data_IF_040142981110
#
_entry.id   IF_040142981110
#
_cell.length_a   1.000
_cell.length_b   1.000
_cell.length_c   1.000
_cell.angle_alpha   90.00
_cell.angle_beta   90.00
_cell.angle_gamma   90.00
#
_symmetry.space_group_name_H-M   'P 1'
#
loop_
_entity.id
_entity.type
_entity.pdbx_description
1 polymer ?
#
# COMPACT_ATOMS: atom_id res chain seq x y z
N UNK A 1 2.80 -32.20 11.48
CA UNK A 1 2.50 -31.28 12.23
C UNK A 1 2.23 -30.05 11.47
N UNK A 2 1.19 -29.45 11.55
CA UNK A 2 0.77 -28.33 10.95
C UNK A 2 1.51 -27.00 11.40
N UNK A 3 2.18 -26.20 9.95
CA UNK A 3 2.97 -25.20 10.59
C UNK A 3 2.10 -24.23 10.52
N UNK A 4 0.37 -24.36 10.42
CA UNK A 4 -0.30 -23.34 10.56
C UNK A 4 -0.82 -22.74 11.79
N UNK A 5 -0.51 -21.14 11.53
CA UNK A 5 -0.83 -20.48 12.15
C UNK A 5 -2.48 -19.56 12.86
N UNK A 6 -3.24 -20.42 13.79
CA UNK A 6 -4.36 -19.86 13.76
C UNK A 6 -4.01 -18.30 13.96
N UNK A 7 -4.93 -17.52 13.18
CA UNK A 7 -5.13 -15.88 12.98
C UNK A 7 -6.51 -15.65 13.36
N UNK A 8 -6.54 -14.61 14.70
CA UNK A 8 -8.12 -14.33 15.05
C UNK A 8 -8.52 -13.22 13.80
N UNK A 9 -9.56 -13.37 13.29
CA UNK A 9 -10.49 -12.83 12.73
C UNK A 9 -10.17 -11.18 12.44
N UNK A 10 -10.12 -10.60 14.11
CA UNK A 10 -10.18 -9.23 14.16
C UNK A 10 -8.71 -8.70 13.05
N UNK A 11 -7.65 -9.67 13.94
CA UNK A 11 -6.25 -8.89 13.30
C UNK A 11 -6.26 -9.25 11.65
N UNK A 12 -6.79 -10.62 11.23
CA UNK A 12 -7.23 -10.46 9.99
C UNK A 12 -7.91 -9.32 9.16
N UNK A 13 -8.74 -8.81 9.83
CA UNK A 13 -9.39 -7.73 9.16
C UNK A 13 -8.81 -6.42 9.29
N UNK A 14 -8.11 -5.78 10.12
CA UNK A 14 -7.36 -5.01 10.41
C UNK A 14 -5.78 -4.75 9.52
N UNK A 15 -5.56 -5.93 9.07
CA UNK A 15 -4.68 -6.48 8.33
C UNK A 15 -5.42 -6.09 6.65
N UNK A 16 -6.04 -6.36 6.53
CA UNK A 16 -6.99 -6.54 5.13
C UNK A 16 -6.85 -5.07 5.06
N UNK A 17 -7.64 -4.11 5.88
CA UNK A 17 -7.56 -2.69 5.59
C UNK A 17 -6.65 -2.57 5.17
N UNK A 18 -5.64 -2.35 5.92
CA UNK A 18 -4.39 -1.61 6.19
C UNK A 18 -3.45 -1.76 3.89
N UNK A 19 -3.77 -3.19 3.89
CA UNK A 19 -3.42 -4.26 2.18
C UNK A 19 -4.13 -3.31 1.38
N UNK A 20 -6.05 -3.33 1.78
CA UNK A 20 -6.47 -2.61 0.27
C UNK A 20 -6.32 -0.93 0.19
N UNK A 21 -5.76 -0.44 1.88
CA UNK A 21 -5.84 0.95 1.89
C UNK A 21 -4.34 1.06 0.97
N UNK A 22 -3.23 0.56 1.19
CA UNK A 22 -1.51 0.29 0.76
C UNK A 22 -1.85 -0.25 -0.78
N UNK A 23 -2.85 -0.77 -1.40
CA UNK A 23 -2.89 -1.32 -2.86
C UNK A 23 -3.75 0.03 -3.46
N UNK A 24 -4.69 0.58 -2.78
CA UNK A 24 -5.32 1.66 -3.33
C UNK A 24 -4.50 2.91 -3.74
N UNK A 25 -3.37 3.41 -2.64
CA UNK A 25 -2.34 4.19 -2.92
C UNK A 25 -1.47 3.69 -4.16
N UNK A 26 -0.87 2.57 -4.19
CA UNK A 26 -0.09 1.90 -5.57
C UNK A 26 -0.96 2.23 -6.97
N UNK A 27 -1.90 1.48 -6.68
CA UNK A 27 -3.00 2.12 -7.84
C UNK A 27 -3.11 3.27 -8.55
N UNK A 28 -3.40 4.01 -7.57
CA UNK A 28 -3.89 5.47 -7.94
C UNK A 28 -2.59 6.35 -8.58
N UNK A 29 -1.23 5.79 -7.63
CA UNK A 29 0.43 6.61 -7.97
C UNK A 29 0.49 5.87 -9.72
N UNK A 30 0.51 4.85 -9.86
CA UNK A 30 0.24 4.14 -11.72
C UNK A 30 -0.41 4.73 -12.39
N UNK A 31 -1.15 5.03 -12.19
CA UNK A 31 -2.62 5.38 -13.10
C UNK A 31 -2.15 7.09 -13.76
N UNK A 32 -1.92 7.96 -12.57
CA UNK A 32 -1.65 8.92 -12.56
C UNK A 32 -0.31 9.32 -13.29
N UNK A 33 1.47 8.51 -12.71
CA UNK A 33 2.19 8.32 -13.31
C UNK A 33 1.99 7.95 -15.20
N UNK A 34 1.23 6.61 -15.04
CA UNK A 34 1.15 6.50 -16.94
C UNK A 34 0.33 8.03 -17.71
N UNK A 35 -0.68 8.08 -16.69
CA UNK A 35 -1.48 9.70 -17.67
C UNK A 35 -0.69 10.45 -17.65
N UNK A 36 0.24 11.15 -16.64
CA UNK A 36 1.64 11.71 -17.24
C UNK A 36 2.34 11.54 -18.22
N UNK A 37 2.95 10.55 -18.07
CA UNK A 37 4.23 9.99 -19.29
C UNK A 37 3.11 10.12 -20.58
N UNK A 38 1.67 10.01 -20.73
CA UNK A 38 1.10 10.25 -21.95
C UNK A 38 1.09 11.56 -22.40
N UNK A 39 0.68 12.14 -21.52
CA UNK A 39 0.66 13.98 -21.63
C UNK A 39 2.20 14.46 -22.05
N UNK A 40 2.91 13.88 -21.11
CA UNK A 40 4.27 14.80 -21.59
C UNK A 40 5.46 13.88 -22.00
N UNK A 41 5.26 13.41 -23.57
CA UNK A 41 6.17 12.23 -23.88
C UNK A 41 7.49 13.11 -24.51
N UNK A 42 8.66 12.22 -24.83
CA UNK A 42 10.16 12.67 -24.71
C UNK A 42 9.61 13.15 -26.32
N UNK A 43 10.55 14.33 -27.02
CA UNK A 43 10.11 14.31 -28.37
C UNK A 43 11.14 13.55 -28.92
N UNK A 44 10.31 13.10 -30.25
CA UNK A 44 11.52 11.81 -30.79
C UNK A 44 11.91 10.40 -30.18
N UNK A 45 11.36 10.37 -29.35
CA UNK A 45 11.75 9.66 -28.20
C UNK A 45 12.67 9.47 -27.90
N UNK A 46 13.87 11.05 -27.58
CA UNK A 46 14.76 10.92 -26.75
C UNK A 46 14.05 11.72 -25.48
N UNK A 47 15.49 11.35 -24.02
CA UNK A 47 14.88 11.95 -22.77
C UNK A 47 15.28 13.53 -23.19
N UNK A 48 13.94 14.17 -22.69
CA UNK A 48 14.45 15.10 -22.67
C UNK A 48 13.77 16.02 -21.15
N UNK A 49 14.81 17.18 -20.80
CA UNK A 49 14.69 17.16 -18.92
C UNK A 49 13.10 18.10 -18.80
N UNK A 50 12.73 18.96 -19.93
CA UNK A 50 11.58 19.63 -19.55
C UNK A 50 10.22 18.63 -19.40
N UNK A 51 10.17 17.62 -20.32
CA UNK A 51 9.24 16.85 -20.38
C UNK A 51 9.09 16.15 -18.82
N UNK A 52 10.11 15.69 -18.59
CA UNK A 52 10.71 14.88 -17.46
C UNK A 52 10.24 15.73 -16.24
N UNK A 53 10.49 16.79 -16.18
CA UNK A 53 9.95 17.78 -15.20
C UNK A 53 8.40 17.96 -15.35
N UNK A 54 7.67 18.11 -16.16
CA UNK A 54 6.03 17.95 -16.22
C UNK A 54 5.67 16.92 -16.21
N UNK A 55 6.21 15.73 -16.42
CA UNK A 55 5.69 14.43 -16.09
C UNK A 55 5.76 14.11 -14.28
N UNK A 56 6.56 14.44 -13.20
CA UNK A 56 6.74 14.31 -12.47
C UNK A 56 5.79 15.50 -11.26
N UNK A 57 5.51 16.81 -12.04
CA UNK A 57 4.46 18.03 -11.41
C UNK A 57 3.30 17.59 -11.71
N UNK A 58 2.63 16.60 -10.55
CA UNK A 58 1.05 16.75 -10.85
C UNK A 58 0.42 17.68 -10.27
N UNK A 59 -0.99 17.57 -10.94
CA UNK A 59 -1.88 18.51 -10.63
C UNK A 59 -2.37 19.10 -9.44
N UNK A 60 -2.65 19.79 -8.57
CA UNK A 60 -2.75 19.83 -7.06
C UNK A 60 -3.72 19.19 -6.67
N UNK A 61 -5.01 18.92 -7.43
CA UNK A 61 -6.15 17.70 -7.16
C UNK A 61 -5.48 15.91 -7.32
N UNK A 62 -4.38 15.97 -7.88
CA UNK A 62 -4.02 14.23 -7.95
C UNK A 62 -2.98 14.52 -7.14
N UNK A 63 -2.58 15.51 -6.84
CA UNK A 63 -1.92 15.59 -4.81
C UNK A 63 -2.41 15.26 -3.88
N UNK A 64 -3.39 16.43 -4.04
CA UNK A 64 -4.61 15.78 -2.79
C UNK A 64 -5.08 14.79 -3.03
N UNK A 65 -5.23 13.78 -3.76
CA UNK A 65 -6.09 12.84 -4.12
C UNK A 65 -5.06 11.59 -3.25
N UNK A 66 -3.49 11.72 -3.85
CA UNK A 66 -2.33 10.73 -3.07
C UNK A 66 -2.43 11.01 -1.80
N UNK A 67 -2.07 12.27 -1.45
CA UNK A 67 -2.44 12.48 0.20
C UNK A 67 -3.21 12.23 0.93
N UNK A 68 -4.47 12.27 0.47
CA UNK A 68 -5.49 11.44 1.34
C UNK A 68 -6.20 10.01 0.67
N UNK A 69 -5.20 9.38 0.21
CA UNK A 69 -4.84 8.07 -0.30
C UNK A 69 -3.67 7.17 0.84
N UNK A 70 -2.96 8.19 0.59
CA UNK A 70 -1.58 8.23 1.74
C UNK A 70 -1.97 7.85 3.59
N UNK A 71 -3.00 9.50 3.97
CA UNK A 71 -3.50 9.35 4.89
C UNK A 71 -4.09 8.30 5.40
N UNK A 72 -5.18 7.56 4.71
CA UNK A 72 -5.99 6.02 4.88
C UNK A 72 -5.04 5.23 4.71
N UNK A 73 -4.38 4.56 4.28
CA UNK A 73 -3.08 4.02 4.22
C UNK A 73 -2.86 4.00 5.54
N UNK A 74 -2.00 4.98 6.35
CA UNK A 74 -1.44 5.47 7.37
C UNK A 74 -2.09 5.21 8.75
N UNK A 75 -3.37 6.10 8.75
CA UNK A 75 -4.14 5.77 9.65
C UNK A 75 -4.75 3.75 9.64
N UNK A 76 -5.17 3.07 8.72
CA UNK A 76 -5.12 1.73 8.62
C UNK A 76 -3.96 0.41 9.22
N UNK A 77 -2.67 1.42 8.89
CA UNK A 77 -1.35 0.89 8.89
C UNK A 77 -1.13 0.46 10.68
N UNK A 78 -1.54 2.12 11.23
CA UNK A 78 -1.23 2.55 12.57
C UNK A 78 -2.84 1.59 13.54
N UNK A 79 -3.64 1.24 12.58
CA UNK A 79 -4.90 0.82 13.91
C UNK A 79 -4.20 -0.70 13.43
N UNK A 80 -3.89 -1.63 12.46
CA UNK A 80 -3.33 -2.58 12.47
C UNK A 80 -2.12 -2.81 13.39
N UNK A 81 -1.31 -1.63 13.63
CA UNK A 81 -0.26 -1.79 14.13
C UNK A 81 -0.23 -1.82 15.78
N UNK A 82 -1.70 -1.09 16.28
CA UNK A 82 -1.82 -0.83 17.54
C UNK A 82 -2.70 -2.01 18.21
N UNK A 83 -3.18 -2.96 17.47
CA UNK A 83 -4.21 -3.96 17.45
C UNK A 83 -3.44 -4.78 18.93
N UNK A 84 -4.29 -5.17 19.56
CA UNK A 84 -3.89 -6.05 20.74
C UNK A 84 -2.93 -7.10 20.62
N UNK A 85 -3.53 -8.18 19.49
CA UNK A 85 -2.66 -8.77 19.23
C UNK A 85 -1.50 -8.71 18.89
N UNK A 86 -1.10 -7.84 17.52
CA UNK A 86 -0.37 -7.40 17.11
C UNK A 86 0.62 -6.89 17.70
N UNK A 87 0.44 -5.98 19.13
CA UNK A 87 1.40 -5.81 20.27
C UNK A 87 1.75 -7.08 20.87
N UNK A 88 1.32 -7.86 21.14
CA UNK A 88 0.98 -9.50 22.04
C UNK A 88 2.18 -9.94 20.80
N UNK A 89 1.81 -10.10 19.40
CA UNK A 89 3.03 -10.87 18.58
C UNK A 89 4.31 -10.42 18.73
N UNK A 90 3.90 -9.15 18.55
CA UNK A 90 5.89 -8.04 19.19
C UNK A 90 6.39 -8.78 19.71
N UNK A 91 5.90 -8.56 21.20
CA UNK A 91 6.29 -8.54 22.40
C UNK A 91 6.57 -10.54 22.49
N UNK A 92 6.17 -11.38 21.76
CA UNK A 92 6.34 -12.49 22.21
C UNK A 92 7.60 -13.08 20.71
N UNK A 93 7.96 -12.15 20.05
CA UNK A 93 9.02 -12.28 18.76
C UNK A 93 8.28 -13.14 17.72
N UNK A 94 6.87 -13.03 17.79
CA UNK A 94 5.83 -13.97 16.72
C UNK A 94 5.45 -13.07 15.60
N UNK A 95 5.83 -11.85 15.35
CA UNK A 95 5.51 -11.08 14.50
C UNK A 95 5.52 -11.51 12.90
N UNK A 96 6.82 -11.67 12.81
CA UNK A 96 7.52 -11.98 11.60
C UNK A 96 6.38 -13.42 10.56
N UNK A 97 6.42 -14.42 12.00
CA UNK A 97 5.49 -15.41 11.46
C UNK A 97 3.80 -15.37 11.47
N UNK A 98 3.35 -14.51 12.14
CA UNK A 98 2.12 -13.93 12.43
C UNK A 98 1.97 -13.33 10.87
N UNK A 99 2.38 -12.42 10.48
CA UNK A 99 2.73 -11.69 9.25
C UNK A 99 2.34 -12.22 8.09
N UNK A 100 3.20 -12.94 7.96
CA UNK A 100 3.59 -14.17 6.99
C UNK A 100 2.51 -14.67 6.93
N UNK A 101 2.05 -15.60 7.75
CA UNK A 101 0.69 -16.27 7.50
C UNK A 101 -0.82 -15.19 7.01
N UNK A 102 -0.59 -14.04 7.90
CA UNK A 102 -1.91 -12.89 7.42
C UNK A 102 -1.61 -12.83 5.73
N UNK A 103 -0.61 -12.14 5.65
CA UNK A 103 -0.24 -12.54 3.86
C UNK A 103 -0.57 -13.46 2.84
N UNK A 104 -0.07 -14.95 3.53
CA UNK A 104 -0.32 -16.15 2.78
C UNK A 104 -2.19 -16.12 3.00
N UNK A 105 -3.09 -15.77 4.13
CA UNK A 105 -4.34 -15.84 3.86
C UNK A 105 -4.68 -15.22 2.82
N UNK A 106 -4.44 -13.73 3.10
CA UNK A 106 -5.12 -12.76 1.78
C UNK A 106 -4.80 -12.92 0.44
N UNK A 107 -3.63 -13.22 0.56
CA UNK A 107 -3.31 -13.78 -0.94
C UNK A 107 -4.20 -15.33 -1.49
N UNK A 108 -4.62 -16.19 -1.16
CA UNK A 108 -5.19 -17.10 -0.64
C UNK A 108 -6.72 -16.70 -1.76
N UNK A 109 -7.38 -15.73 -0.50
CA UNK A 109 -8.58 -15.00 -0.70
C UNK A 109 -9.18 -14.36 -2.36
N UNK A 110 -7.78 -14.25 -3.22
CA UNK A 110 -7.84 -13.52 -4.06
C UNK A 110 -7.92 -14.46 -5.47
#
# INVERSE_FOLDING_TARGET
MSDDVEIPSELAAVYRAWWAAHAEVAAYDAAVTEERRQLFPDPGGRWDPEAALQRRQWEPEQQAELDRLRAVRDAAFEAMYAHPLAVQAREARTWKTVSAALQKQMLAEL
#
